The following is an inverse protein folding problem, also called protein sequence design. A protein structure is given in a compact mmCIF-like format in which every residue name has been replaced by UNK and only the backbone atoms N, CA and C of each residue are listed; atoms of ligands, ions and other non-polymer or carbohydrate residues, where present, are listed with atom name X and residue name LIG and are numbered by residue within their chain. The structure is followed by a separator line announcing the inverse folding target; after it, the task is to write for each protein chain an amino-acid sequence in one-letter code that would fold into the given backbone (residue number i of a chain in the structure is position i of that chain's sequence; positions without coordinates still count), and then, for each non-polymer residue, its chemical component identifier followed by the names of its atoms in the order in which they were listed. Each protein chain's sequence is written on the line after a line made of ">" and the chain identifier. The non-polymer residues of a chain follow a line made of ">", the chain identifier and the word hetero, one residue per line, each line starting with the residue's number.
data_IF_156955810947
#
_entry.id   IF_156955810947
#
_cell.length_a   1.000
_cell.length_b   1.000
_cell.length_c   1.000
_cell.angle_alpha   90.00
_cell.angle_beta   90.00
_cell.angle_gamma   90.00
#
_symmetry.space_group_name_H-M   'P 1'
#
loop_
_entity.id
_entity.type
_entity.pdbx_description
1 polymer ?
#
# COMPACT_ATOMS: atom_id res chain seq x y z
N UNK A 1 17.03 -19.05 11.29
CA UNK A 1 16.49 -17.91 11.05
C UNK A 1 15.47 -17.29 11.53
N UNK A 2 14.71 -16.34 12.14
CA UNK A 2 13.79 -15.85 13.14
C UNK A 2 12.51 -15.62 11.69
N UNK A 3 11.32 -16.71 12.01
CA UNK A 3 10.44 -16.46 10.79
C UNK A 3 10.53 -14.70 10.46
N UNK A 4 10.24 -14.09 11.40
CA UNK A 4 10.19 -12.93 11.68
C UNK A 4 11.22 -12.41 10.57
N UNK A 5 12.69 -12.47 10.53
CA UNK A 5 13.37 -11.64 9.45
C UNK A 5 13.21 -12.04 8.08
N UNK A 6 12.59 -13.17 8.15
CA UNK A 6 12.29 -13.98 6.91
C UNK A 6 11.53 -13.55 5.58
N UNK A 7 9.99 -13.07 6.63
CA UNK A 7 9.07 -11.84 6.16
C UNK A 7 9.33 -10.91 5.75
N UNK A 8 9.90 -9.92 6.82
CA UNK A 8 10.33 -8.43 6.33
C UNK A 8 11.58 -8.64 5.33
N UNK A 9 12.38 -9.48 4.96
CA UNK A 9 13.41 -9.41 4.08
C UNK A 9 12.34 -10.04 2.30
N UNK A 10 11.57 -10.26 2.71
CA UNK A 10 10.69 -10.70 1.64
C UNK A 10 10.15 -9.57 1.00
N UNK A 11 10.31 -9.95 -0.39
CA UNK A 11 9.69 -9.05 -1.47
C UNK A 11 8.96 -7.88 -1.02
N UNK A 12 7.72 -8.19 -0.73
CA UNK A 12 6.66 -7.00 -0.25
C UNK A 12 7.61 -6.66 1.07
N UNK A 13 7.75 -7.19 2.32
CA UNK A 13 8.27 -6.33 3.31
C UNK A 13 9.20 -5.20 2.97
N UNK A 14 10.31 -5.42 1.87
CA UNK A 14 11.62 -4.50 1.98
C UNK A 14 11.21 -3.51 1.35
N UNK A 15 9.87 -3.51 0.26
CA UNK A 15 9.50 -2.62 -0.14
C UNK A 15 8.71 -1.53 0.79
N UNK A 16 8.26 -1.70 1.67
CA UNK A 16 7.33 -1.23 2.61
C UNK A 16 8.00 -0.22 3.14
N UNK A 17 9.69 -0.82 3.99
CA UNK A 17 10.87 -0.08 5.14
C UNK A 17 11.71 1.02 3.73
N UNK A 18 11.37 0.56 2.21
CA UNK A 18 12.02 1.45 1.30
C UNK A 18 10.93 2.96 1.26
N UNK A 19 9.88 2.38 1.21
CA UNK A 19 8.65 3.79 1.33
C UNK A 19 8.67 4.51 2.79
N UNK A 20 8.83 4.10 3.61
CA UNK A 20 8.98 4.68 4.76
C UNK A 20 10.51 5.47 5.22
N UNK A 21 11.40 4.61 4.68
CA UNK A 21 12.72 5.35 4.69
C UNK A 21 12.77 6.70 3.56
N UNK A 22 11.86 6.55 2.55
CA UNK A 22 11.69 7.71 1.50
C UNK A 22 11.62 8.54 1.94
N UNK A 23 9.89 8.18 2.62
CA UNK A 23 8.85 9.12 3.00
C UNK A 23 9.73 10.16 4.38
N UNK A 24 10.43 9.50 4.86
CA UNK A 24 11.40 9.94 5.98
C UNK A 24 12.70 11.04 5.29
N UNK A 25 13.06 10.75 4.24
CA UNK A 25 13.93 11.29 3.73
C UNK A 25 13.34 12.77 3.06
N UNK A 26 12.31 13.01 2.52
CA UNK A 26 11.45 13.75 2.12
C UNK A 26 10.58 14.55 2.91
N UNK A 27 10.58 13.95 4.10
CA UNK A 27 10.35 14.89 5.39
C UNK A 27 11.48 15.81 5.65
N UNK A 28 12.48 15.54 5.65
CA UNK A 28 13.81 15.90 5.92
C UNK A 28 14.38 17.17 4.81
N UNK A 29 14.46 16.51 3.64
CA UNK A 29 14.61 17.35 2.56
C UNK A 29 13.34 18.66 2.72
N UNK A 30 12.23 18.62 2.68
CA UNK A 30 10.96 19.73 2.81
C UNK A 30 10.82 20.35 3.61
N UNK A 31 11.62 19.99 4.97
CA UNK A 31 11.80 20.83 6.19
C UNK A 31 12.96 21.79 5.78
N UNK A 32 13.54 21.73 5.35
CA UNK A 32 14.74 22.16 5.07
C UNK A 32 14.74 23.46 4.05
N UNK A 33 13.58 23.69 2.98
CA UNK A 33 13.49 24.30 2.23
C UNK A 33 13.02 25.82 2.97
N UNK A 34 13.59 26.95 2.29
CA UNK A 34 13.54 28.05 2.90
C UNK A 34 12.24 28.86 2.49
N UNK A 35 11.47 28.66 1.46
CA UNK A 35 10.57 29.36 0.82
C UNK A 35 9.25 28.42 0.48
N UNK A 36 8.54 28.15 1.19
CA UNK A 36 7.40 27.14 0.62
C UNK A 36 6.32 27.31 -0.06
N UNK A 37 6.51 27.24 -1.57
CA UNK A 37 5.99 27.49 -2.61
C UNK A 37 4.25 27.29 -2.24
N UNK A 38 3.41 28.01 -2.79
CA UNK A 38 2.01 27.61 -2.64
C UNK A 38 1.80 25.70 -3.29
N UNK A 39 1.30 24.93 -2.10
CA UNK A 39 1.32 23.69 -2.54
C UNK A 39 1.63 23.05 -1.87
N UNK A 40 2.70 23.00 -0.91
CA UNK A 40 3.57 22.52 0.51
C UNK A 40 2.77 21.88 1.40
N UNK A 41 1.97 22.83 1.50
CA UNK A 41 0.65 21.93 2.47
C UNK A 41 0.37 20.76 2.35
N UNK A 42 0.00 20.60 0.86
CA UNK A 42 -0.72 19.62 0.35
C UNK A 42 0.50 18.12 0.55
N UNK A 43 1.61 18.75 -0.07
CA UNK A 43 2.95 17.87 0.29
C UNK A 43 3.22 17.17 1.47
N UNK A 44 3.14 18.58 2.94
CA UNK A 44 2.91 17.53 4.01
C UNK A 44 2.20 16.80 4.52
N UNK A 45 0.66 17.02 4.25
CA UNK A 45 -0.27 16.38 4.24
C UNK A 45 0.33 14.93 3.61
N UNK A 46 0.23 14.60 2.65
CA UNK A 46 0.74 13.30 1.76
C UNK A 46 1.81 12.62 2.49
N UNK A 47 2.80 12.96 3.28
CA UNK A 47 3.91 12.70 3.67
C UNK A 47 3.15 12.38 5.45
N UNK A 48 2.66 13.09 5.85
CA UNK A 48 2.10 12.88 7.23
C UNK A 48 1.14 11.61 7.18
N UNK A 49 0.14 11.37 6.22
CA UNK A 49 -0.74 10.05 5.70
C UNK A 49 0.44 9.47 5.75
N UNK A 50 1.27 9.33 4.60
CA UNK A 50 2.30 7.58 4.05
C UNK A 50 3.03 7.70 5.38
N UNK A 51 3.30 8.20 6.18
CA UNK A 51 3.78 7.93 7.29
C UNK A 51 3.33 7.28 8.07
N UNK A 52 2.37 7.54 8.78
CA UNK A 52 1.31 7.12 9.54
C UNK A 52 0.77 5.91 8.92
N UNK A 53 0.71 5.54 7.89
CA UNK A 53 0.17 4.18 7.29
C UNK A 53 1.41 3.57 7.27
N UNK A 54 2.31 3.63 6.80
CA UNK A 54 3.42 2.40 6.48
C UNK A 54 4.05 2.09 8.14
N UNK A 55 4.07 2.86 9.07
CA UNK A 55 4.37 2.32 10.48
C UNK A 55 3.75 1.34 10.88
N UNK A 56 2.03 1.91 10.56
CA UNK A 56 0.56 0.78 10.81
C UNK A 56 1.06 -0.21 10.01
N UNK A 57 1.66 -0.39 9.07
CA UNK A 57 1.23 -1.72 8.17
C UNK A 57 2.66 -2.10 8.56
N UNK A 58 3.71 -1.88 8.57
CA UNK A 58 4.99 -2.30 9.33
C UNK A 58 4.52 -3.19 10.36
N UNK A 59 4.48 -2.43 11.90
CA UNK A 59 3.53 -2.87 12.78
C UNK A 59 2.69 -4.34 12.06
N UNK A 60 1.80 -4.22 12.24
CA UNK A 60 1.08 -4.99 11.48
C UNK A 60 1.93 -5.94 10.85
N UNK A 61 2.55 -5.80 9.93
CA UNK A 61 3.14 -7.23 9.34
C UNK A 61 4.44 -7.86 10.58
N UNK A 62 4.83 -7.35 11.59
CA UNK A 62 5.89 -7.70 12.83
C UNK A 62 4.81 -8.28 13.71
N UNK A 63 3.70 -7.57 13.95
CA UNK A 63 2.84 -8.40 15.23
C UNK A 63 2.30 -10.28 15.20
N UNK A 64 2.41 -10.43 13.48
CA UNK A 64 1.65 -11.77 13.37
C UNK A 64 -0.28 -11.74 13.47
N UNK A 65 -0.50 -10.72 14.05
CA UNK A 65 -2.03 -11.06 14.28
C UNK A 65 -2.93 -10.29 13.52
N UNK A 66 -2.99 -11.08 11.72
CA UNK A 66 -3.54 -10.85 10.84
C UNK A 66 -5.38 -10.90 11.64
N UNK A 67 -5.71 -11.87 11.60
CA UNK A 67 -6.79 -12.11 12.48
C UNK A 67 -7.48 -11.63 13.26
N UNK A 68 -7.14 -10.65 14.28
CA UNK A 68 -7.48 -10.06 15.18
C UNK A 68 -7.98 -9.01 14.95
N UNK A 69 -7.48 -8.31 14.33
CA UNK A 69 -7.60 -6.40 13.42
C UNK A 69 -8.56 -6.35 12.48
N UNK A 70 -9.05 -7.59 11.78
CA UNK A 70 -10.09 -7.13 10.31
C UNK A 70 -11.07 -8.27 10.85
N UNK A 71 -12.07 -7.43 12.29
CA UNK A 71 -13.34 -8.53 12.04
C UNK A 71 -14.57 -8.48 11.49
N UNK A 72 -14.68 -7.48 10.34
CA UNK A 72 -15.40 -7.13 8.98
C UNK A 72 -14.86 -8.51 7.95
N UNK A 73 -15.84 -9.31 7.98
CA UNK A 73 -16.16 -10.24 7.18
C UNK A 73 -15.87 -9.28 5.29
N UNK A 74 -15.07 -10.04 4.69
CA UNK A 74 -14.52 -9.66 3.50
C UNK A 74 -13.40 -8.29 3.02
N UNK A 75 -12.59 -7.76 4.16
CA UNK A 75 -11.88 -6.61 4.19
C UNK A 75 -10.35 -7.51 4.64
N UNK A 76 -9.53 -8.09 3.76
CA UNK A 76 -8.31 -8.70 3.92
C UNK A 76 -7.62 -7.55 3.67
N UNK A 77 -6.29 -7.83 4.54
CA UNK A 77 -5.17 -6.73 4.80
C UNK A 77 -4.48 -6.22 3.62
N UNK A 78 -4.56 -7.41 2.19
CA UNK A 78 -4.98 -7.06 0.81
C UNK A 78 -5.65 -5.49 0.26
N UNK A 79 -6.76 -5.81 0.93
CA UNK A 79 -7.49 -5.11 -0.14
C UNK A 79 -6.79 -3.70 0.64
N UNK A 80 -6.88 -3.38 2.25
CA UNK A 80 -6.41 -2.33 2.60
C UNK A 80 -5.48 -1.95 2.17
N UNK A 81 -4.46 -2.35 2.25
CA UNK A 81 -2.80 -2.16 1.79
C UNK A 81 -3.00 -1.37 0.10
N UNK A 82 -3.51 -2.07 -0.81
CA UNK A 82 -4.43 -1.44 -2.11
C UNK A 82 -4.26 -0.52 -2.35
N UNK A 83 -5.67 -0.38 -1.20
CA UNK A 83 -6.60 1.28 -1.40
C UNK A 83 -5.62 2.01 -1.12
N UNK A 84 -4.95 2.35 0.48
CA UNK A 84 -3.80 3.09 0.61
C UNK A 84 -2.91 3.13 0.01
N UNK A 85 -2.46 2.26 -0.54
CA UNK A 85 -1.50 2.49 -1.38
C UNK A 85 -1.59 3.39 -2.88
N UNK A 86 -2.75 2.99 -3.37
CA UNK A 86 -3.55 3.76 -4.72
C UNK A 86 -4.03 5.33 -4.20
N UNK A 87 -4.62 5.58 -3.23
CA UNK A 87 -4.60 7.09 -2.27
C UNK A 87 -3.27 7.31 -2.13
N UNK A 88 -2.24 6.85 -1.81
CA UNK A 88 -0.85 7.66 -1.73
C UNK A 88 0.05 7.63 -3.03
N UNK A 89 -0.86 7.04 -3.99
CA UNK A 89 0.21 6.94 -5.07
C UNK A 89 -0.75 8.73 -5.67
N UNK A 90 -2.01 8.82 -5.65
CA UNK A 90 -2.79 10.02 -6.18
C UNK A 90 -1.90 11.24 -5.57
N UNK A 91 -1.85 11.02 -4.26
CA UNK A 91 -1.48 12.55 -3.27
C UNK A 91 -0.15 13.05 -3.89
N UNK A 92 0.78 11.38 -4.11
CA UNK A 92 2.29 12.02 -4.19
C UNK A 92 2.24 12.31 -5.48
N UNK A 93 1.92 12.12 -6.53
CA UNK A 93 1.40 12.27 -7.85
C UNK A 93 1.04 13.53 -8.19
N UNK A 94 -0.03 14.07 -7.55
CA UNK A 94 -0.31 15.66 -7.76
C UNK A 94 0.48 16.59 -6.85
N UNK A 95 1.27 15.84 -5.61
CA UNK A 95 2.63 16.38 -5.07
C UNK A 95 3.72 17.18 -6.22
N UNK A 96 4.24 15.41 -6.43
CA UNK A 96 5.32 15.51 -7.89
C UNK A 96 4.69 16.62 -8.99
N UNK A 97 3.38 16.96 -9.57
CA UNK A 97 3.47 17.91 -10.13
C UNK A 97 3.11 18.90 -9.89
N UNK A 98 2.67 19.65 -8.40
CA UNK A 98 2.86 20.84 -8.00
C UNK A 98 4.62 20.89 -7.62
N UNK A 99 5.15 20.20 -7.73
CA UNK A 99 6.75 20.92 -7.50
C UNK A 99 7.74 21.26 -8.91
N UNK A 100 6.75 20.38 -9.86
CA UNK A 100 7.37 20.80 -11.05
C UNK A 100 6.98 22.15 -11.69
N UNK A 101 5.64 22.15 -11.55
CA UNK A 101 5.19 23.51 -12.21
C UNK A 101 5.59 24.79 -11.01
N UNK A 102 6.06 25.38 -9.83
CA UNK A 102 6.58 25.73 -8.92
C UNK A 102 7.31 26.57 -9.73
N UNK A 103 7.67 27.97 -9.26
CA UNK A 103 8.47 28.91 -9.78
C UNK A 103 10.06 28.93 -9.42
N UNK A 104 10.06 28.38 -7.93
CA UNK A 104 10.97 27.96 -7.02
C UNK A 104 11.98 27.17 -7.42
N UNK A 105 11.29 25.66 -8.37
CA UNK A 105 11.85 24.72 -8.49
C UNK A 105 13.75 24.66 -9.26
N UNK A 106 13.60 26.20 -9.80
CA UNK A 106 15.56 26.30 -10.02
C UNK A 106 16.22 26.93 -9.10
N UNK A 107 15.14 27.40 -8.07
CA UNK A 107 16.29 28.66 -6.78
C UNK A 107 16.67 27.82 -5.58
N UNK A 108 15.77 26.73 -4.92
CA UNK A 108 16.34 25.70 -3.96
C UNK A 108 16.59 24.56 -4.57
N UNK A 109 17.64 24.31 -4.42
CA UNK A 109 18.58 22.64 -4.16
C UNK A 109 17.51 21.82 -3.16
N UNK A 110 16.77 22.05 -2.43
CA UNK A 110 16.36 21.19 -1.44
C UNK A 110 14.85 21.10 -1.66
N UNK A 111 14.41 22.45 -2.92
CA UNK A 111 13.17 21.63 -2.86
C UNK A 111 13.07 21.45 -4.42
N UNK A 112 14.39 20.57 -5.53
CA UNK A 112 14.70 20.03 -6.34
C UNK A 112 14.38 18.54 -5.68
N UNK A 113 15.54 18.35 -4.50
CA UNK A 113 15.74 17.03 -3.80
C UNK A 113 14.50 16.27 -3.55
N UNK A 114 13.44 17.25 -2.68
CA UNK A 114 11.92 17.06 -2.32
C UNK A 114 11.42 16.79 -3.81
N UNK A 115 11.47 17.27 -4.90
CA UNK A 115 10.47 16.42 -6.11
C UNK A 115 10.87 15.57 -6.56
N UNK A 116 12.13 15.03 -5.96
CA UNK A 116 12.84 14.05 -6.64
C UNK A 116 12.33 13.26 -5.88
N UNK A 117 12.40 12.73 -4.52
CA UNK A 117 11.92 12.02 -3.37
C UNK A 117 10.03 11.69 -3.48
N UNK A 118 9.61 13.04 -4.25
CA UNK A 118 8.36 12.60 -4.37
C UNK A 118 8.14 11.92 -5.36
N UNK A 119 8.74 11.94 -6.73
CA UNK A 119 8.79 11.11 -7.88
C UNK A 119 9.19 9.33 -7.52
N UNK A 120 10.17 9.78 -6.71
CA UNK A 120 10.25 8.13 -5.92
C UNK A 120 9.14 7.46 -4.98
N UNK A 121 9.07 8.49 -4.44
CA UNK A 121 7.44 7.50 -3.61
C UNK A 121 6.23 7.15 -4.40
N UNK A 122 6.05 8.00 -5.78
CA UNK A 122 4.95 7.64 -6.34
C UNK A 122 5.29 6.59 -6.98
N UNK A 123 6.59 6.36 -7.75
CA UNK A 123 6.90 4.71 -8.32
C UNK A 123 7.33 3.51 -7.26
N UNK A 124 6.97 3.83 -6.03
CA UNK A 124 6.90 3.40 -4.62
C UNK A 124 5.66 2.60 -4.89
N UNK A 125 4.55 3.66 -4.58
CA UNK A 125 3.71 3.21 -4.06
C UNK A 125 3.19 3.00 -5.45
N UNK A 126 3.27 3.17 -6.85
CA UNK A 126 2.33 2.34 -7.87
C UNK A 126 2.95 0.79 -7.96
N UNK A 127 4.26 0.56 -7.65
CA UNK A 127 4.76 -0.89 -7.48
C UNK A 127 3.84 -1.76 -6.30
N UNK A 128 3.60 -1.02 -5.25
CA UNK A 128 3.43 -1.24 -4.21
C UNK A 128 1.37 -2.03 -4.28
N UNK A 129 0.92 -1.02 -5.27
CA UNK A 129 -0.36 -1.06 -6.03
C UNK A 129 -0.71 -2.13 -6.58
N UNK A 130 0.27 -2.27 -7.25
CA UNK A 130 0.28 -3.51 -8.59
C UNK A 130 0.51 -4.83 -7.75
N UNK A 131 1.58 -4.86 -7.27
CA UNK A 131 1.75 -6.50 -6.16
C UNK A 131 0.67 -6.53 -5.09
N UNK A 132 -0.22 -5.62 -4.35
CA UNK A 132 -0.81 -5.99 -3.49
C UNK A 132 -2.19 -6.24 -4.46
N UNK A 133 -2.57 -5.54 -5.35
CA UNK A 133 -3.58 -5.80 -6.46
C UNK A 133 -3.37 -7.13 -6.75
N UNK A 134 -2.23 -8.13 -7.14
CA UNK A 134 -2.00 -8.88 -7.60
C UNK A 134 -2.00 -9.85 -6.73
N UNK A 135 -1.47 -9.86 -5.55
CA UNK A 135 -2.30 -10.43 -4.27
C UNK A 135 -3.63 -11.13 -4.01
N UNK A 136 -4.32 -9.37 -3.70
CA UNK A 136 -5.60 -9.87 -3.55
C UNK A 136 -6.80 -10.59 -4.46
N UNK A 137 -6.56 -10.28 -5.95
CA UNK A 137 -6.76 -11.07 -7.45
C UNK A 137 -6.28 -12.90 -7.35
N UNK A 138 -5.00 -13.21 -6.97
CA UNK A 138 -5.13 -14.25 -6.64
C UNK A 138 -6.11 -14.76 -5.62
N UNK A 139 -5.87 -14.49 -4.34
CA UNK A 139 -6.99 -14.58 -2.82
C UNK A 139 -8.41 -14.82 -3.19
N UNK A 140 -8.98 -13.77 -3.98
CA UNK A 140 -10.64 -13.37 -4.52
C UNK A 140 -10.56 -14.91 -5.67
N UNK A 141 -9.58 -15.41 -6.42
CA UNK A 141 -9.82 -16.37 -6.94
C UNK A 141 -9.96 -17.72 -6.43
N UNK A 142 -9.10 -17.90 -5.28
CA UNK A 142 -9.36 -18.99 -4.29
C UNK A 142 -10.93 -18.82 -4.06
N UNK A 143 -10.97 -18.13 -3.03
CA UNK A 143 -11.88 -17.69 -2.08
C UNK A 143 -12.89 -18.29 -3.21
N UNK A 144 -13.48 -17.53 -4.58
CA UNK A 144 -13.96 -17.92 -5.79
C UNK A 144 -13.80 -19.66 -6.17
N UNK A 145 -12.77 -20.10 -6.38
CA UNK A 145 -12.61 -21.48 -6.67
C UNK A 145 -13.16 -22.57 -5.61
N UNK A 146 -12.65 -21.73 -4.28
CA UNK A 146 -13.49 -22.47 -3.03
C UNK A 146 -15.02 -22.98 -2.76
N UNK A 147 -15.46 -21.34 -2.79
CA UNK A 147 -17.23 -21.63 -3.02
C UNK A 147 -17.89 -22.51 -4.12
N UNK A 148 -16.90 -22.38 -5.35
CA UNK A 148 -17.72 -23.29 -6.30
C UNK A 148 -17.34 -24.83 -5.97
N UNK A 149 -16.54 -25.25 -5.67
CA UNK A 149 -16.16 -26.39 -5.60
C UNK A 149 -17.23 -27.12 -4.26
N UNK A 150 -17.42 -26.18 -3.52
CA UNK A 150 -18.51 -26.28 -1.59
C UNK A 150 -20.04 -26.01 -2.57
N UNK A 151 -20.29 -25.46 -3.84
CA UNK A 151 -21.40 -25.37 -4.35
C UNK A 151 -21.38 -27.05 -5.30
N UNK A 152 -20.57 -27.02 -6.11
CA UNK A 152 -20.64 -28.58 -6.37
C UNK A 152 -20.75 -29.87 -5.57
N UNK A 153 -20.25 -29.97 -4.90
CA UNK A 153 -20.51 -31.00 -3.70
C UNK A 153 -21.78 -31.07 -2.94
N UNK A 154 -22.20 -29.39 -2.77
CA UNK A 154 -23.52 -29.63 -2.41
C UNK A 154 -24.51 -29.88 -3.59
N UNK A 155 -24.29 -29.73 -4.55
CA UNK A 155 -25.37 -30.29 -5.61
C UNK A 155 -25.34 -31.98 -5.80
N UNK A 156 -23.77 -32.42 -5.86
CA UNK A 156 -23.52 -33.65 -6.19
C UNK A 156 -24.46 -34.83 -5.17
N UNK A 157 -24.58 -34.11 -3.86
CA UNK A 157 -25.00 -34.93 -2.45
C UNK A 157 -26.51 -34.70 -2.69
N UNK A 158 -27.23 -33.87 -3.26
CA UNK A 158 -29.07 -33.77 -3.65
C UNK A 158 -29.31 -34.33 -4.87
N UNK A 159 -28.90 -35.32 -5.91
CA UNK A 159 -28.99 -36.54 -6.58
C UNK A 159 -28.63 -37.17 -6.19
N UNK A 160 -29.55 -37.74 -4.53
CA UNK A 160 -29.58 -39.43 -3.58
C UNK A 160 -30.94 -39.10 -3.01
N UNK A 161 -32.15 -39.13 -3.79
CA UNK A 161 -33.63 -39.49 -3.33
C UNK A 161 -33.70 -40.89 -4.44
N UNK A 162 -33.80 -42.09 -3.31
CA UNK A 162 -33.87 -43.41 -3.94
C UNK A 162 -35.56 -43.58 -3.88
N UNK A 163 -36.56 -43.77 -4.95
CA UNK A 163 -37.63 -43.78 -4.71
C UNK A 163 -37.64 -44.56 -6.38
N UNK A 164 -37.00 -46.25 -6.43
CA UNK A 164 -37.83 -47.26 -6.63
C UNK A 164 -38.74 -47.89 -5.27
N UNK A 165 -39.68 -47.94 -5.52
CA UNK A 165 -40.76 -48.51 -5.35
C UNK A 165 -42.20 -48.14 -5.60
#
# INVERSE_FOLDING_TARGET
>A
MPLVLHRVLSWPGSLKILTLVMTISLMITLANVKISPPGTSLVWLAVGLSFFFDISFIAMLTTERDSQLFPVRGVTYFTAETAVSLALLVFYAIAFVLCINSEEMTDDNWFIASAIFALINTILFACNTVLFLRKWLAEHRQTLNEAGLENDIFDQNSYGSPDEA
#
